data_IF_559014572967
#
_entry.id   IF_559014572967
#
_cell.length_a   1.000
_cell.length_b   1.000
_cell.length_c   1.000
_cell.angle_alpha   90.00
_cell.angle_beta   90.00
_cell.angle_gamma   90.00
#
_symmetry.space_group_name_H-M   'P 1'
#
loop_
_entity.id
_entity.type
_entity.pdbx_description
1 polymer ?
#
# COMPACT_ATOMS: atom_id res chain seq x y z
N UNK A 1 9.26 24.42 -3.65
CA UNK A 1 8.16 23.46 -2.91
C UNK A 1 8.16 22.22 -2.79
N UNK A 2 7.94 21.37 -1.96
CA UNK A 2 8.63 19.63 -2.42
C UNK A 2 7.22 18.89 -2.22
N UNK A 3 6.24 19.36 -3.31
CA UNK A 3 4.92 18.31 -2.81
C UNK A 3 4.82 18.03 -4.23
N UNK A 4 5.61 18.59 -5.70
CA UNK A 4 5.67 17.99 -6.95
C UNK A 4 6.24 16.48 -7.17
N UNK A 5 6.05 15.58 -7.62
CA UNK A 5 6.48 14.43 -7.52
C UNK A 5 5.87 13.86 -9.20
N UNK A 6 6.46 12.52 -9.63
CA UNK A 6 6.23 12.14 -10.54
C UNK A 6 4.87 10.61 -10.26
N UNK A 7 5.14 10.61 -9.25
CA UNK A 7 4.41 9.51 -8.31
C UNK A 7 4.00 9.60 -6.80
N UNK A 8 3.04 9.13 -6.56
CA UNK A 8 3.14 9.34 -5.15
C UNK A 8 2.32 7.82 -4.04
N UNK A 9 3.30 7.69 -3.36
CA UNK A 9 2.40 6.07 -2.82
C UNK A 9 1.86 6.31 -1.90
N UNK A 10 1.27 7.41 -1.10
CA UNK A 10 0.13 7.62 -0.39
C UNK A 10 -1.17 7.79 -1.06
N UNK A 11 -1.39 8.39 -1.94
CA UNK A 11 -2.31 8.20 -3.00
C UNK A 11 -1.85 9.30 -4.41
N UNK A 12 -1.53 7.64 -5.10
CA UNK A 12 -1.27 7.26 -6.39
C UNK A 12 -2.19 8.12 -7.19
N UNK A 13 -3.29 8.42 -7.11
CA UNK A 13 -4.47 9.30 -8.10
C UNK A 13 -4.24 10.51 -8.10
N UNK A 14 -3.18 11.15 -7.08
CA UNK A 14 -2.70 12.56 -7.32
C UNK A 14 -1.71 12.66 -8.82
N UNK A 15 -0.88 11.90 -9.15
CA UNK A 15 -0.50 11.68 -10.40
C UNK A 15 -1.23 12.08 -11.78
N UNK A 16 -2.32 11.61 -11.76
CA UNK A 16 -3.63 11.42 -12.48
C UNK A 16 -4.04 10.53 -13.59
N UNK A 17 -3.24 8.99 -13.33
CA UNK A 17 -3.35 8.20 -13.95
C UNK A 17 -3.50 6.48 -12.90
N UNK A 18 -2.58 6.82 -12.17
CA UNK A 18 -2.14 5.85 -11.29
C UNK A 18 -3.43 5.51 -9.91
N UNK A 19 -4.48 4.60 -10.32
CA UNK A 19 -5.58 4.14 -9.46
C UNK A 19 -4.87 3.81 -7.87
N UNK A 20 -5.39 4.50 -6.87
CA UNK A 20 -5.46 4.25 -5.54
C UNK A 20 -5.58 2.55 -5.20
N UNK A 21 -7.00 2.00 -5.65
CA UNK A 21 -7.89 0.83 -5.44
C UNK A 21 -7.35 -0.46 -6.56
N UNK A 22 -7.09 -1.35 -5.51
CA UNK A 22 -7.61 -2.18 -6.94
C UNK A 22 -8.91 -2.47 -7.71
N UNK A 23 -8.97 -2.95 -8.72
CA UNK A 23 -9.95 -3.49 -9.43
C UNK A 23 -9.43 -4.69 -10.49
N UNK A 24 -10.54 -5.71 -10.76
CA UNK A 24 -10.47 -6.89 -11.68
C UNK A 24 -9.75 -6.13 -13.06
N UNK A 25 -10.27 -4.55 -13.40
CA UNK A 25 -9.69 -4.06 -14.97
C UNK A 25 -8.33 -3.60 -14.71
N UNK A 26 -7.70 -3.52 -13.79
CA UNK A 26 -6.47 -3.11 -13.78
C UNK A 26 -5.22 -4.17 -14.66
N UNK A 27 -5.71 -5.20 -14.89
CA UNK A 27 -4.72 -6.25 -15.29
C UNK A 27 -4.58 -5.73 -17.12
N UNK A 28 -4.64 -4.82 -17.81
CA UNK A 28 -4.72 -3.96 -19.05
C UNK A 28 -4.03 -2.75 -19.25
N UNK A 29 -3.89 -2.26 -17.50
CA UNK A 29 -3.63 -0.64 -17.68
C UNK A 29 -1.92 -1.12 -17.62
N UNK A 30 -1.29 -0.36 -18.13
CA UNK A 30 -0.09 -0.05 -17.81
C UNK A 30 0.84 0.11 -16.72
N UNK A 31 1.96 -0.97 -16.78
CA UNK A 31 2.81 -1.10 -15.44
C UNK A 31 2.87 0.05 -14.04
N UNK A 32 3.40 0.73 -14.96
CA UNK A 32 3.43 2.16 -14.48
C UNK A 32 2.59 2.71 -13.43
N UNK A 33 0.99 2.73 -14.16
CA UNK A 33 0.03 2.94 -13.53
C UNK A 33 -0.34 1.95 -12.04
N UNK A 34 -0.28 0.58 -13.01
CA UNK A 34 -1.19 -0.13 -12.08
C UNK A 34 -0.22 -0.43 -11.28
N UNK A 35 1.32 0.04 -10.40
CA UNK A 35 2.01 -0.28 -9.65
C UNK A 35 1.50 0.68 -8.72
N UNK A 36 0.64 1.38 -8.64
CA UNK A 36 -0.11 2.05 -7.80
C UNK A 36 -0.79 1.60 -6.38
N UNK A 37 -1.58 0.70 -6.77
CA UNK A 37 -2.19 -0.26 -5.51
C UNK A 37 -0.93 -0.69 -5.27
N UNK A 38 0.18 -1.24 -5.27
CA UNK A 38 0.81 -1.80 -4.89
C UNK A 38 2.38 -0.73 -3.98
N UNK A 39 1.83 0.49 -4.67
CA UNK A 39 3.16 1.45 -3.76
C UNK A 39 1.87 2.06 -2.36
N UNK A 40 0.50 2.08 -2.56
CA UNK A 40 -0.45 2.31 -2.08
C UNK A 40 -0.35 1.57 -0.43
N UNK A 41 -0.50 0.46 -0.62
CA UNK A 41 -0.19 -0.31 0.31
C UNK A 41 0.93 -0.47 1.08
N UNK A 42 2.17 -0.58 0.39
CA UNK A 42 3.47 -0.43 1.37
C UNK A 42 3.44 1.27 2.03
N UNK A 43 2.78 2.08 1.37
CA UNK A 43 2.91 3.56 2.17
C UNK A 43 1.85 2.95 3.80
N UNK A 44 0.64 2.51 3.43
CA UNK A 44 -0.53 2.59 4.40
C UNK A 44 0.20 1.54 5.52
N UNK A 45 1.13 0.37 5.14
CA UNK A 45 1.38 -0.78 5.78
C UNK A 45 2.82 0.44 6.49
N UNK A 46 3.75 1.35 6.03
CA UNK A 46 4.70 1.57 6.98
C UNK A 46 4.37 3.13 7.88
N UNK A 47 3.11 3.49 7.38
CA UNK A 47 2.70 5.03 7.55
C UNK A 47 1.29 4.66 8.76
N UNK A 48 0.65 4.01 7.80
CA UNK A 48 -0.94 3.83 8.27
C UNK A 48 -1.54 5.40 7.43
N UNK A 49 -2.58 5.74 7.51
CA UNK A 49 -3.68 6.03 6.72
C UNK A 49 -3.34 7.45 7.33
N UNK A 50 -2.29 8.47 7.46
CA UNK A 50 -1.48 9.60 7.69
C UNK A 50 -1.27 10.21 6.45
N UNK A 51 -2.11 11.50 6.25
CA UNK A 51 -1.53 12.71 5.49
C UNK A 51 -0.18 13.22 5.42
N UNK A 52 0.95 12.99 4.87
CA UNK A 52 1.86 13.63 4.74
C UNK A 52 1.79 15.33 4.79
N UNK A 53 2.81 15.78 5.17
CA UNK A 53 2.95 17.46 5.53
C UNK A 53 2.85 18.43 3.98
N UNK A 54 1.95 19.28 3.84
CA UNK A 54 1.92 20.03 3.02
C UNK A 54 0.58 19.52 1.82
N UNK A 55 -0.06 18.39 2.35
CA UNK A 55 -1.41 17.47 1.29
C UNK A 55 -2.06 17.50 1.99
N UNK A 56 -2.71 17.93 3.28
CA UNK A 56 -3.50 18.18 4.42
C UNK A 56 -4.59 19.07 4.35
N UNK A 57 -5.54 19.33 5.13
CA UNK A 57 -6.38 20.86 5.03
C UNK A 57 -5.44 22.21 5.18
N UNK A 58 -6.48 23.08 4.05
CA UNK A 58 -5.83 24.06 3.78
C UNK A 58 -4.65 24.43 2.92
N UNK A 59 -4.68 22.90 1.84
CA UNK A 59 -3.74 23.28 0.93
C UNK A 59 -4.11 22.77 -0.38
N UNK A 60 -3.65 23.08 -1.44
CA UNK A 60 -4.95 22.65 -3.05
C UNK A 60 -4.95 21.45 -2.84
N UNK A 61 -4.08 20.09 -1.67
CA UNK A 61 -4.67 18.62 -1.64
C UNK A 61 -5.86 18.58 -1.13
N UNK A 62 -6.51 19.48 -0.21
CA UNK A 62 -6.91 18.82 1.20
C UNK A 62 -6.94 17.71 1.63
N UNK A 63 -6.31 16.70 1.30
CA UNK A 63 -6.25 15.26 1.29
C UNK A 63 -6.64 14.98 3.06
N UNK A 64 -7.47 13.66 3.16
CA UNK A 64 -8.10 13.72 4.71
C UNK A 64 -7.22 11.81 4.81
N UNK A 65 -7.04 11.42 6.19
CA UNK A 65 -6.97 9.76 6.31
C UNK A 65 -8.04 8.97 5.50
N UNK A 66 -9.52 9.50 5.69
CA UNK A 66 -10.45 9.07 4.81
C UNK A 66 -10.08 9.17 3.01
N UNK A 67 -9.77 9.61 2.81
CA UNK A 67 -9.38 9.87 1.33
C UNK A 67 -7.93 9.19 1.16
N UNK A 68 -7.20 8.47 1.77
CA UNK A 68 -6.39 7.28 1.50
C UNK A 68 -6.54 6.01 1.73
N UNK A 69 -7.45 5.73 1.68
CA UNK A 69 -7.79 4.21 1.93
C UNK A 69 -9.13 3.88 0.92
N UNK A 70 -9.46 3.21 0.73
CA UNK A 70 -10.62 1.95 -0.43
C UNK A 70 -11.75 1.12 0.57
N UNK A 71 -11.43 0.98 2.01
CA UNK A 71 -12.41 0.46 2.33
C UNK A 71 -12.47 1.10 3.45
N UNK A 72 -12.92 2.47 3.22
CA UNK A 72 -13.19 2.89 4.34
C UNK A 72 -12.57 2.93 5.72
N UNK A 73 -11.71 1.90 6.10
CA UNK A 73 -11.22 2.20 7.44
C UNK A 73 -9.89 2.53 7.13
N UNK A 74 -9.60 3.80 8.19
CA UNK A 74 -8.80 4.56 8.74
C UNK A 74 -7.61 4.02 9.91
N UNK A 75 -8.20 3.18 10.44
CA UNK A 75 -7.56 2.46 11.46
C UNK A 75 -6.52 1.32 11.20
N UNK A 76 -5.42 2.08 10.96
CA UNK A 76 -4.61 0.94 10.39
C UNK A 76 -3.54 1.21 11.39
N UNK A 77 -2.74 0.33 11.87
CA UNK A 77 -1.62 0.12 12.34
C UNK A 77 -0.52 -0.04 11.79
N UNK A 78 0.17 1.29 11.92
CA UNK A 78 1.54 1.18 11.35
C UNK A 78 2.49 0.68 11.93
N UNK A 79 3.01 -0.12 11.17
CA UNK A 79 4.55 -0.80 11.71
C UNK A 79 5.84 0.15 11.40
N UNK A 80 5.99 0.60 10.79
CA UNK A 80 7.54 1.72 10.69
C UNK A 80 7.90 0.70 9.25
N UNK A 81 8.34 1.30 8.58
CA UNK A 81 9.16 1.63 7.24
C UNK A 81 10.25 0.93 7.22
N UNK A 82 11.44 0.34 8.81
CA UNK A 82 12.26 -0.90 8.52
C UNK A 82 11.13 -2.15 8.84
N UNK A 83 9.87 -2.37 9.28
CA UNK A 83 9.31 -3.62 9.45
C UNK A 83 8.93 -3.69 8.05
N UNK A 84 8.34 -3.00 7.43
CA UNK A 84 7.37 -3.08 5.77
C UNK A 84 8.77 -3.63 4.89
N UNK A 85 9.63 -3.12 4.94
CA UNK A 85 10.78 -2.91 4.23
C UNK A 85 10.97 -4.42 4.15
N UNK A 86 11.17 -4.84 5.36
CA UNK A 86 12.04 -6.58 5.33
C UNK A 86 10.97 -7.00 4.98
N UNK A 87 9.58 -7.39 5.07
CA UNK A 87 8.48 -7.91 5.04
C UNK A 87 7.95 -7.67 3.05
N UNK A 88 8.34 -6.63 2.68
CA UNK A 88 8.15 -6.82 0.93
C UNK A 88 9.71 -7.23 0.45
N UNK A 89 10.61 -6.83 0.81
CA UNK A 89 12.21 -7.81 0.35
C UNK A 89 11.74 -9.77 0.62
N UNK A 90 11.12 -9.98 2.05
CA UNK A 90 11.32 -10.66 1.82
C UNK A 90 10.43 -11.86 0.93
N UNK A 91 9.16 -11.03 1.00
CA UNK A 91 8.13 -11.30 -0.59
C UNK A 91 8.56 -11.57 -1.07
N UNK A 92 8.90 -10.41 -1.99
CA UNK A 92 9.98 -10.76 -3.06
C UNK A 92 10.96 -11.83 -3.59
N UNK A 93 11.76 -11.55 -2.41
CA UNK A 93 12.69 -12.96 -2.78
C UNK A 93 12.48 -14.15 -2.64
N UNK A 94 11.34 -14.51 -1.60
CA UNK A 94 11.07 -16.17 -1.14
C UNK A 94 9.94 -16.32 -2.09
N UNK A 95 9.37 -15.98 -2.03
CA UNK A 95 7.27 -15.62 -2.49
C UNK A 95 7.02 -15.98 -3.87
N UNK A 96 7.17 -14.28 -4.74
CA UNK A 96 7.13 -14.31 -5.71
C UNK A 96 7.67 -14.79 -6.75
N UNK A 97 7.03 -14.98 -7.45
CA UNK A 97 7.59 -15.38 -8.97
C UNK A 97 6.82 -14.72 -9.98
N UNK A 98 7.65 -14.92 -11.35
CA UNK A 98 7.25 -14.16 -12.12
C UNK A 98 6.01 -13.93 -13.01
N UNK A 99 4.95 -14.81 -12.04
CA UNK A 99 3.50 -14.56 -12.58
C UNK A 99 2.73 -14.55 -11.23
N UNK A 100 3.36 -13.53 -10.32
CA UNK A 100 2.48 -13.22 -8.74
C UNK A 100 1.55 -11.62 -9.52
N UNK A 101 0.92 -12.08 -9.08
CA UNK A 101 -0.67 -10.74 -9.43
C UNK A 101 -0.63 -10.25 -7.67
N UNK A 102 -1.51 -9.14 -7.75
CA UNK A 102 -1.75 -8.87 -6.65
C UNK A 102 -2.32 -9.46 -5.40
N UNK A 103 -3.17 -10.58 -5.71
CA UNK A 103 -3.77 -11.63 -4.71
C UNK A 103 -2.87 -12.24 -4.47
N UNK A 104 -1.69 -12.90 -5.13
CA UNK A 104 -0.56 -13.64 -4.91
C UNK A 104 0.12 -12.62 -4.19
N UNK A 105 0.77 -11.31 -4.42
CA UNK A 105 1.42 -10.75 -3.14
C UNK A 105 0.89 -10.49 -2.07
N UNK A 106 -0.23 -10.28 -1.81
CA UNK A 106 -1.10 -10.32 -0.74
C UNK A 106 -0.72 -11.43 0.44
N UNK A 107 -0.65 -12.54 -0.40
CA UNK A 107 -0.40 -13.88 -0.07
C UNK A 107 0.71 -14.12 0.63
N UNK A 108 2.05 -13.78 -0.68
CA UNK A 108 3.07 -13.73 -0.55
C UNK A 108 4.09 -12.41 0.73
N UNK A 109 3.28 -11.89 1.08
CA UNK A 109 3.93 -10.90 1.98
C UNK A 109 3.13 -11.18 3.55
N UNK A 110 1.98 -11.77 3.37
CA UNK A 110 1.35 -12.48 4.71
C UNK A 110 2.15 -13.70 4.89
N UNK A 111 2.50 -14.75 4.01
CA UNK A 111 3.44 -15.77 4.07
C UNK A 111 5.12 -15.28 4.80
N UNK A 112 5.93 -13.81 4.71
CA UNK A 112 6.73 -12.82 4.81
C UNK A 112 6.56 -12.58 5.90
N UNK A 113 5.41 -12.23 5.98
CA UNK A 113 5.52 -11.64 7.53
C UNK A 113 5.03 -12.56 8.73
N UNK A 114 4.94 -13.58 8.80
CA UNK A 114 4.78 -15.27 9.32
C UNK A 114 5.46 -15.67 9.66
N UNK A 115 6.95 -15.64 8.87
CA UNK A 115 7.98 -16.08 8.86
C UNK A 115 8.95 -14.92 9.64
N UNK A 116 8.68 -13.41 9.39
CA UNK A 116 9.61 -12.28 10.64
C UNK A 116 9.07 -12.55 11.80
N UNK A 117 7.79 -12.83 12.00
CA UNK A 117 6.90 -11.75 13.00
C UNK A 117 5.77 -12.95 14.01
N UNK A 118 5.70 -13.91 12.83
CA UNK A 118 4.36 -15.26 13.49
C UNK A 118 3.40 -14.81 12.78
N UNK A 119 2.42 -15.81 12.69
CA UNK A 119 1.10 -15.60 12.11
C UNK A 119 0.25 -14.50 12.89
N UNK A 120 0.62 -14.82 14.18
CA UNK A 120 -0.23 -13.79 15.17
C UNK A 120 -0.04 -12.45 15.83
N UNK A 121 0.99 -12.21 14.99
CA UNK A 121 1.74 -10.42 15.00
C UNK A 121 0.72 -9.74 14.73
N UNK A 122 1.41 -8.31 15.12
CA UNK A 122 0.68 -6.85 15.15
C UNK A 122 1.39 -6.78 13.42
N UNK A 123 2.51 -7.34 12.76
CA UNK A 123 2.73 -7.11 11.57
C UNK A 123 2.21 -7.74 10.54
N UNK A 124 1.73 -9.23 11.05
CA UNK A 124 0.87 -10.20 10.13
C UNK A 124 -0.67 -9.60 10.10
N UNK A 125 -0.91 -8.78 10.99
CA UNK A 125 -2.64 -8.14 10.91
C UNK A 125 -2.24 -6.57 9.85
N UNK A 126 -1.34 -6.60 10.42
CA UNK A 126 -1.12 -4.88 9.58
C UNK A 126 -1.12 -5.31 8.30
N UNK A 127 -0.01 -6.22 7.59
CA UNK A 127 -0.45 -6.66 6.42
C UNK A 127 -1.68 -6.56 5.94
N UNK A 128 -2.40 -7.63 6.40
CA UNK A 128 -3.71 -7.94 6.24
C UNK A 128 -4.76 -6.94 5.70
N UNK A 129 -4.34 -5.68 6.64
CA UNK A 129 -5.20 -4.29 7.10
C UNK A 129 -5.08 -3.75 5.91
N UNK A 130 -3.56 -3.33 5.49
CA UNK A 130 -3.00 -2.76 4.75
C UNK A 130 -3.61 -3.44 3.17
N UNK A 131 -3.55 -4.28 2.68
CA UNK A 131 -4.10 -4.69 1.60
C UNK A 131 -5.63 -4.61 1.27
N UNK A 132 -6.05 -4.82 2.29
CA UNK A 132 -7.47 -4.66 2.35
C UNK A 132 -8.05 -2.92 2.16
N UNK A 133 -7.07 -2.06 2.54
CA UNK A 133 -7.51 -0.62 2.43
C UNK A 133 -7.30 -0.38 1.09
N UNK A 134 -6.58 -1.44 0.40
CA UNK A 134 -5.84 -1.22 -1.09
C UNK A 134 -7.28 -1.75 -1.93
N UNK A 135 -7.93 -2.14 -1.42
CA UNK A 135 -9.48 -3.43 -2.33
C UNK A 135 -8.74 -4.56 -2.68
N UNK A 136 -7.63 -5.31 -2.18
CA UNK A 136 -6.80 -6.66 -2.52
C UNK A 136 -7.00 -7.15 -1.05
N UNK A 137 -8.23 -8.29 -1.35
CA UNK A 137 -8.73 -9.04 -0.43
C UNK A 137 -8.45 -10.80 -0.39
#
# INVERSE_FOLDING_TARGET
>A
TGTLALRYMFKPSLDGDSPDCYSSSLGSLNVHYSSGVANHFYYLLAEGAVVPSGFGAGTSYELTPAGLVCSGSTALTAIGRAAASRIWYRALTVYMTSSTNYAAARRATLSAATDLYGSTSTQYRAVAAAWSAVSVN
#
